data_IF_231352896989
#
_entry.id   IF_231352896989
#
_cell.length_a   1.000
_cell.length_b   1.000
_cell.length_c   1.000
_cell.angle_alpha   90.00
_cell.angle_beta   90.00
_cell.angle_gamma   90.00
#
_symmetry.space_group_name_H-M   'P 1'
#
loop_
_entity.id
_entity.type
_entity.pdbx_description
1 polymer ?
#
# COMPACT_ATOMS: atom_id res chain seq x y z
N UNK A 1 8.31 -18.21 -13.12
CA UNK A 1 9.61 -17.16 -13.08
C UNK A 1 10.05 -18.01 -11.81
N UNK A 2 11.85 -18.31 -11.76
CA UNK A 2 12.54 -18.28 -10.47
C UNK A 2 12.25 -17.85 -9.60
N UNK A 3 12.01 -18.46 -8.22
CA UNK A 3 11.74 -17.60 -6.80
C UNK A 3 13.42 -16.85 -6.61
N UNK A 4 14.60 -17.47 -6.96
CA UNK A 4 15.41 -16.45 -7.20
C UNK A 4 15.01 -15.00 -7.66
N UNK A 5 14.62 -14.65 -8.96
CA UNK A 5 14.57 -13.63 -9.77
C UNK A 5 13.36 -12.42 -9.06
N UNK A 6 12.31 -13.39 -8.60
CA UNK A 6 11.24 -12.56 -7.26
C UNK A 6 11.89 -11.90 -6.28
N UNK A 7 12.96 -12.43 -5.52
CA UNK A 7 13.70 -11.63 -4.50
C UNK A 7 14.36 -10.74 -4.95
N UNK A 8 15.22 -10.85 -6.15
CA UNK A 8 16.28 -9.74 -6.35
C UNK A 8 15.83 -8.72 -7.19
N UNK A 9 14.61 -8.81 -7.47
CA UNK A 9 13.68 -7.82 -8.21
C UNK A 9 12.94 -6.88 -6.96
N UNK A 10 12.36 -7.84 -6.12
CA UNK A 10 11.49 -7.33 -4.84
C UNK A 10 12.36 -6.43 -3.94
N UNK A 11 13.27 -6.35 -3.82
CA UNK A 11 14.23 -5.25 -2.77
C UNK A 11 13.26 -5.46 -1.33
N UNK A 12 12.33 -6.03 -1.12
CA UNK A 12 12.14 -6.53 0.57
C UNK A 12 12.59 -7.44 0.86
N UNK A 13 13.51 -7.40 1.95
CA UNK A 13 14.29 -8.47 2.85
C UNK A 13 13.71 -8.96 4.04
N UNK A 14 11.67 -8.56 3.90
CA UNK A 14 11.30 -9.21 4.90
C UNK A 14 10.57 -10.85 4.71
N UNK A 15 10.67 -11.44 3.65
CA UNK A 15 10.20 -12.55 2.90
C UNK A 15 8.61 -12.54 2.83
N UNK A 16 7.66 -11.69 2.99
CA UNK A 16 6.68 -11.47 2.85
C UNK A 16 6.20 -11.61 1.14
N UNK A 17 6.02 -13.32 0.96
CA UNK A 17 5.77 -13.51 -0.28
C UNK A 17 4.55 -12.04 -0.98
N UNK A 18 3.22 -12.51 -0.38
CA UNK A 18 2.30 -11.61 -1.40
C UNK A 18 2.40 -10.25 -1.37
N UNK A 19 4.12 -9.10 -0.83
CA UNK A 19 4.32 -7.70 -1.35
C UNK A 19 4.89 -7.44 -2.15
N UNK A 20 5.85 -8.53 -2.46
CA UNK A 20 6.66 -8.92 -3.17
C UNK A 20 6.29 -8.15 -5.05
N UNK A 21 5.14 -8.16 -5.09
CA UNK A 21 4.53 -7.38 -6.89
C UNK A 21 4.66 -6.30 -7.30
N UNK A 22 4.39 -5.63 -5.62
CA UNK A 22 4.75 -4.16 -5.51
C UNK A 22 5.95 -3.71 -5.98
N UNK A 23 7.33 -4.33 -5.21
CA UNK A 23 8.34 -4.08 -5.55
C UNK A 23 8.84 -4.30 -6.90
N UNK A 24 8.77 -5.34 -7.11
CA UNK A 24 9.18 -6.37 -8.68
C UNK A 24 8.31 -5.48 -9.63
N UNK A 25 7.00 -5.33 -9.29
CA UNK A 25 6.08 -4.72 -10.50
C UNK A 25 6.92 -2.88 -10.32
N UNK A 26 7.03 -2.01 -9.68
CA UNK A 26 8.10 -1.29 -9.98
C UNK A 26 9.15 -1.22 -10.88
N UNK A 27 10.02 -2.25 -10.68
CA UNK A 27 10.76 -2.02 -11.34
C UNK A 27 10.75 -2.69 -12.61
N UNK A 28 9.93 -3.28 -13.11
CA UNK A 28 9.60 -4.05 -14.31
C UNK A 28 8.66 -3.00 -15.17
N UNK A 29 7.58 -2.03 -14.54
CA UNK A 29 7.91 -0.42 -14.75
C UNK A 29 8.58 0.19 -15.29
N UNK A 30 9.52 0.12 -14.75
CA UNK A 30 10.85 1.19 -15.13
C UNK A 30 11.81 0.28 -15.96
N UNK A 31 12.19 -0.79 -16.38
CA UNK A 31 13.15 -1.48 -17.03
C UNK A 31 12.50 -2.15 -18.16
N UNK A 32 11.00 -2.50 -18.18
CA UNK A 32 10.67 -3.33 -19.27
C UNK A 32 9.20 -1.86 -19.77
N UNK A 33 8.55 -1.40 -18.92
CA UNK A 33 7.63 -0.48 -19.79
C UNK A 33 8.53 0.86 -19.96
N UNK A 34 8.90 1.24 -19.49
CA UNK A 34 10.19 2.41 -20.25
C UNK A 34 9.14 3.76 -18.87
N UNK A 35 9.05 3.32 -17.97
CA UNK A 35 7.85 4.62 -16.97
C UNK A 35 9.31 4.79 -16.30
N UNK A 36 9.22 6.42 -16.31
CA UNK A 36 10.36 7.08 -16.05
C UNK A 36 10.65 8.15 -14.43
N UNK A 37 8.92 8.17 -14.38
CA UNK A 37 8.70 9.04 -13.43
C UNK A 37 8.46 8.11 -12.28
N UNK A 38 9.27 9.03 -11.08
CA UNK A 38 9.86 8.24 -10.19
C UNK A 38 8.54 7.96 -8.85
N UNK A 39 7.69 9.45 -9.20
CA UNK A 39 6.41 9.30 -8.37
C UNK A 39 5.68 7.75 -8.28
N UNK A 40 5.64 8.09 -9.78
CA UNK A 40 4.33 6.75 -10.26
C UNK A 40 5.15 4.99 -9.69
N UNK A 41 6.47 5.22 -10.36
CA UNK A 41 7.65 3.72 -9.45
C UNK A 41 7.09 3.56 -8.18
N UNK A 42 7.10 5.10 -7.82
CA UNK A 42 7.11 4.73 -5.65
C UNK A 42 5.79 4.43 -5.08
N UNK A 43 4.71 5.52 -6.05
CA UNK A 43 3.17 4.56 -6.28
C UNK A 43 2.64 3.04 -6.18
N UNK A 44 3.23 3.24 -7.31
CA UNK A 44 3.64 1.28 -7.55
C UNK A 44 4.20 0.58 -6.37
N UNK A 45 5.55 0.84 -6.43
CA UNK A 45 5.86 0.17 -5.17
C UNK A 45 5.26 0.10 -3.82
N UNK A 46 4.92 1.32 -3.36
CA UNK A 46 4.05 1.54 -1.91
C UNK A 46 2.85 0.33 -2.07
N UNK A 47 1.68 0.16 -3.07
CA UNK A 47 0.50 0.09 -2.90
C UNK A 47 0.45 -0.97 -2.46
N UNK A 48 0.72 -1.26 -2.14
CA UNK A 48 0.63 -2.93 -1.05
C UNK A 48 0.48 -3.03 0.47
N UNK A 49 1.66 -1.76 1.06
CA UNK A 49 1.94 -1.96 1.99
C UNK A 49 2.05 -0.44 2.75
N UNK A 50 1.89 0.22 1.91
CA UNK A 50 2.19 2.13 2.29
C UNK A 50 3.39 2.36 3.01
N UNK A 51 3.91 3.53 3.28
CA UNK A 51 5.51 3.33 4.60
C UNK A 51 4.95 4.98 4.80
N UNK A 52 5.46 5.19 5.96
CA UNK A 52 5.76 6.71 6.41
C UNK A 52 5.92 7.73 4.77
N UNK A 53 5.35 8.92 4.92
CA UNK A 53 5.88 10.21 4.02
C UNK A 53 4.91 9.88 2.92
N UNK A 54 4.24 8.91 2.67
CA UNK A 54 3.15 8.56 1.50
C UNK A 54 2.53 10.07 0.90
N UNK A 55 2.70 10.86 -0.12
CA UNK A 55 2.06 11.31 -0.74
C UNK A 55 0.69 11.37 -1.58
N UNK A 56 0.11 12.58 -1.85
CA UNK A 56 -1.40 12.06 -2.62
C UNK A 56 -1.50 10.67 -3.26
N UNK A 57 -0.60 10.58 -4.33
CA UNK A 57 -0.06 9.27 -5.35
C UNK A 57 -0.79 7.96 -4.55
N UNK A 58 0.67 8.09 -3.78
CA UNK A 58 0.87 6.62 -3.48
C UNK A 58 -0.75 6.10 -2.71
N UNK A 59 -0.98 7.08 -2.13
CA UNK A 59 -2.30 6.83 -1.11
C UNK A 59 -3.41 6.85 -2.24
N UNK A 60 -3.77 7.19 -3.02
CA UNK A 60 -4.37 7.52 -4.44
C UNK A 60 -4.30 5.43 -5.00
N UNK A 61 -3.17 5.27 -5.22
CA UNK A 61 -3.10 4.11 -6.31
C UNK A 61 -3.51 3.05 -5.09
N UNK A 62 -2.90 2.84 -3.70
CA UNK A 62 -3.06 2.03 -2.72
C UNK A 62 -4.95 2.27 -2.14
N UNK A 63 -5.82 3.14 -2.01
CA UNK A 63 -6.74 2.89 -2.16
C UNK A 63 -7.78 3.24 -3.24
N UNK A 64 -7.40 2.93 -4.66
CA UNK A 64 -7.95 2.33 -5.67
C UNK A 64 -7.90 1.19 -6.27
N UNK A 65 -6.54 0.32 -5.71
CA UNK A 65 -6.67 -0.77 -5.64
C UNK A 65 -7.60 -1.80 -4.44
N UNK A 66 -8.01 -0.89 -3.25
CA UNK A 66 -8.59 -1.43 -2.59
C UNK A 66 -10.27 -1.35 -2.72
N UNK A 67 -10.71 -0.35 -3.45
CA UNK A 67 -12.11 0.24 -3.25
C UNK A 67 -12.26 0.49 -4.78
N UNK A 68 -12.05 -0.46 -5.89
CA UNK A 68 -12.25 -0.01 -6.96
C UNK A 68 -14.06 -1.04 -7.32
N UNK A 69 -14.54 -1.09 -8.66
CA UNK A 69 -15.88 -1.16 -8.28
C UNK A 69 -16.14 -2.61 -8.27
N UNK A 70 -14.86 -3.69 -8.63
CA UNK A 70 -15.21 -5.13 -8.93
C UNK A 70 -14.76 -5.75 -6.94
N UNK A 71 -14.24 -4.98 -6.18
CA UNK A 71 -13.93 -4.76 -5.27
C UNK A 71 -15.11 -4.97 -4.21
N UNK A 72 -15.30 -6.44 -3.29
CA UNK A 72 -16.38 -6.98 -2.39
C UNK A 72 -16.10 -7.58 -1.89
N UNK A 73 -16.57 -7.10 -0.25
CA UNK A 73 -15.73 -7.43 1.14
C UNK A 73 -16.64 -6.74 2.32
N UNK A 74 -16.52 -7.26 3.26
CA UNK A 74 -17.25 -6.98 4.36
C UNK A 74 -16.64 -5.13 4.90
N UNK A 75 -17.63 -4.46 4.54
CA UNK A 75 -16.98 -2.58 4.92
C UNK A 75 -16.67 -1.87 3.69
N UNK A 76 -16.13 -2.68 2.69
CA UNK A 76 -16.27 -1.74 1.38
C UNK A 76 -16.70 -0.75 1.20
N UNK A 77 -18.16 -0.35 1.04
CA UNK A 77 -18.93 1.26 0.83
C UNK A 77 -18.21 1.84 2.26
N UNK A 78 -18.18 1.26 3.11
CA UNK A 78 -17.98 2.49 4.54
C UNK A 78 -16.42 2.93 4.10
N UNK A 79 -15.13 2.08 4.03
CA UNK A 79 -14.06 2.40 3.06
C UNK A 79 -14.53 3.60 1.77
N UNK A 80 -15.09 3.28 0.82
CA UNK A 80 -15.27 4.29 -0.08
C UNK A 80 -15.83 5.57 0.32
N UNK A 81 -16.71 5.69 1.03
CA UNK A 81 -17.37 7.03 1.89
C UNK A 81 -16.36 7.59 2.92
N UNK A 82 -15.45 6.78 3.37
CA UNK A 82 -14.37 7.33 3.82
C UNK A 82 -12.86 7.67 3.22
N UNK A 83 -12.63 7.43 2.33
CA UNK A 83 -11.90 7.69 1.31
C UNK A 83 -12.33 8.88 0.01
N UNK A 84 -13.45 9.16 -0.10
CA UNK A 84 -14.06 10.61 -0.36
C UNK A 84 -14.33 11.52 0.50
N UNK A 85 -14.44 11.23 1.63
CA UNK A 85 -14.76 12.46 2.48
C UNK A 85 -13.18 12.80 3.05
N UNK A 86 -11.91 12.25 2.73
CA UNK A 86 -10.93 12.18 3.28
C UNK A 86 -9.85 11.34 2.85
N UNK A 87 -8.87 11.79 2.01
CA UNK A 87 -7.75 10.75 1.07
C UNK A 87 -6.58 10.20 2.20
N UNK A 88 -6.31 10.98 3.34
CA UNK A 88 -5.61 10.38 4.78
C UNK A 88 -6.58 9.71 5.48
N UNK A 89 -8.10 9.99 5.80
CA UNK A 89 -8.74 9.74 6.52
C UNK A 89 -9.32 8.23 6.12
N UNK A 90 -9.27 8.02 4.98
CA UNK A 90 -9.78 7.11 3.92
C UNK A 90 -8.19 5.68 4.14
N UNK A 91 -6.97 6.46 3.76
CA UNK A 91 -5.89 5.71 3.89
C UNK A 91 -5.59 4.71 5.54
N UNK A 92 -6.22 5.69 6.11
CA UNK A 92 -5.81 4.98 7.69
C UNK A 92 -6.77 4.39 8.05
N UNK A 93 -7.78 4.60 7.18
CA UNK A 93 -9.07 3.02 7.78
C UNK A 93 -8.72 2.08 6.71
N UNK A 94 -8.14 2.20 5.49
CA UNK A 94 -7.42 1.28 5.01
C UNK A 94 -6.42 -0.22 5.75
N UNK A 95 -5.44 0.72 5.91
CA UNK A 95 -4.16 0.63 6.43
C UNK A 95 -4.69 -0.46 7.82
N UNK A 96 -5.34 0.14 8.94
CA UNK A 96 -6.08 -0.37 10.21
C UNK A 96 -6.73 -1.68 9.34
N UNK A 97 -7.54 -1.52 8.93
CA UNK A 97 -8.24 -2.87 7.86
C UNK A 97 -7.29 -4.19 7.56
N UNK A 98 -6.14 -3.72 7.12
CA UNK A 98 -5.30 -4.46 6.18
C UNK A 98 -4.85 -5.41 7.58
N UNK A 99 -4.56 -4.32 8.26
CA UNK A 99 -3.71 -5.10 9.79
C UNK A 99 -4.73 -6.18 10.28
N UNK A 100 -5.98 -5.69 10.88
CA UNK A 100 -6.90 -6.37 11.28
C UNK A 100 -7.55 -7.66 10.59
N UNK A 101 -6.99 -7.81 9.11
CA UNK A 101 -7.78 -9.00 8.23
C UNK A 101 -6.58 -10.14 8.58
N UNK A 102 -5.47 -9.49 8.63
CA UNK A 102 -3.76 -10.30 8.48
C UNK A 102 -3.56 -10.94 10.25
N UNK A 103 -3.95 -10.28 10.74
CA UNK A 103 -4.30 -10.59 12.61
C UNK A 103 -5.32 -11.80 12.45
N UNK A 104 -6.39 -11.67 11.91
CA UNK A 104 -7.63 -12.44 12.15
C UNK A 104 -6.76 -14.21 11.22
N UNK A 105 -6.17 -13.72 10.65
CA UNK A 105 -5.73 -14.84 9.68
C UNK A 105 -4.34 -15.25 10.17
N UNK A 106 -3.69 -14.82 11.29
CA UNK A 106 -2.03 -14.98 12.15
C UNK A 106 -1.31 -14.90 10.78
N UNK A 107 -1.58 -14.17 9.94
CA UNK A 107 -0.23 -13.71 8.79
C UNK A 107 0.63 -12.30 9.24
N UNK A 108 1.78 -12.56 8.99
CA UNK A 108 2.93 -11.49 8.90
C UNK A 108 2.24 -10.03 8.49
N UNK A 109 2.38 -9.25 8.96
CA UNK A 109 1.98 -7.76 8.64
C UNK A 109 3.50 -7.09 8.41
N UNK A 110 3.85 -6.27 7.14
CA UNK A 110 5.07 -6.04 6.40
C UNK A 110 4.98 -4.25 7.92
N UNK A 111 6.25 -4.12 7.78
CA UNK A 111 6.55 -3.02 8.96
C UNK A 111 6.65 -1.80 8.93
N UNK A 112 6.29 -1.94 7.05
CA UNK A 112 6.11 -0.63 6.53
C UNK A 112 4.80 -0.12 6.93
N UNK A 113 3.69 -0.99 7.08
CA UNK A 113 2.25 -0.74 7.21
C UNK A 113 2.13 0.08 8.58
N UNK A 114 2.89 -0.52 9.45
CA UNK A 114 2.78 0.22 10.88
C UNK A 114 3.55 1.63 10.51
N UNK A 115 4.51 1.89 10.18
CA UNK A 115 5.14 3.28 9.74
C UNK A 115 3.98 4.02 9.25
N UNK A 116 3.49 3.64 8.12
CA UNK A 116 2.53 4.69 7.54
C UNK A 116 1.40 5.01 8.61
N UNK A 117 0.87 4.17 8.93
CA UNK A 117 -0.02 4.56 10.04
C UNK A 117 0.44 5.04 11.29
N UNK A 118 1.09 5.26 12.13
CA UNK A 118 1.89 6.22 12.53
C UNK A 118 2.01 7.56 12.01
N UNK A 119 2.51 7.79 10.53
CA UNK A 119 2.63 9.11 10.15
C UNK A 119 1.71 9.59 10.03
N UNK A 120 0.67 8.88 9.27
CA UNK A 120 -0.54 9.33 9.44
C UNK A 120 -1.36 9.85 10.61
N UNK A 121 -0.78 9.72 11.75
CA UNK A 121 -1.77 9.95 13.24
C UNK A 121 -1.17 11.07 13.52
N UNK A 122 0.29 11.23 13.45
CA UNK A 122 1.16 12.60 13.52
C UNK A 122 0.94 13.81 12.70
N UNK A 123 0.53 13.51 11.77
CA UNK A 123 0.19 14.66 10.84
C UNK A 123 -1.56 15.27 11.29
N UNK A 124 -2.45 14.53 11.99
CA UNK A 124 -3.57 14.97 12.41
C UNK A 124 -3.21 15.76 13.58
N UNK A 125 -2.35 15.25 14.50
CA UNK A 125 -1.90 15.82 15.98
C UNK A 125 -1.61 17.60 15.52
N UNK A 126 -0.49 17.70 14.67
CA UNK A 126 0.20 19.06 14.26
C UNK A 126 -1.10 19.96 13.51
N UNK A 127 -2.26 19.19 13.14
CA UNK A 127 -3.19 20.32 12.81
C UNK A 127 -4.25 20.78 13.47
N UNK A 128 -3.78 20.54 14.91
CA UNK A 128 -5.24 21.25 16.14
C UNK A 128 -4.11 22.52 16.51
#
# INVERSE_FOLDING_TARGET
MPETVLRVLSGDDTGIAPVQHAFAGAVLAKTEYGVRDEAVLRAIRLHSTGDAGMTALDMLAYLADMTEHTRSFPGVEMLRDAANESLTGGMRRALRRTVGYLEQRKQPVHPATFRAIKALEIDEEVRI
#
